data_IF_199629169162
#
_entry.id   IF_199629169162
#
_cell.length_a   1.000
_cell.length_b   1.000
_cell.length_c   1.000
_cell.angle_alpha   90.00
_cell.angle_beta   90.00
_cell.angle_gamma   90.00
#
_symmetry.space_group_name_H-M   'P 1'
#
loop_
_entity.id
_entity.type
_entity.pdbx_description
1 polymer ?
#
# COMPACT_ATOMS: atom_id res chain seq x y z
N UNK A 1 21.54 -19.48 6.08
CA UNK A 1 21.72 -18.83 7.50
C UNK A 1 20.26 -17.82 7.78
N UNK A 2 20.29 -17.31 9.47
CA UNK A 2 19.37 -16.50 9.16
C UNK A 2 19.38 -14.87 8.69
N UNK A 3 18.19 -13.83 8.84
CA UNK A 3 18.58 -12.70 8.65
C UNK A 3 19.68 -12.20 9.33
N UNK A 4 19.64 -10.81 9.08
CA UNK A 4 20.00 -9.66 10.16
C UNK A 4 19.59 -10.02 11.39
N UNK A 5 20.39 -9.54 12.36
CA UNK A 5 19.59 -10.31 13.82
C UNK A 5 18.33 -8.97 14.21
N UNK A 6 18.06 -7.96 13.49
CA UNK A 6 17.36 -6.37 13.47
C UNK A 6 16.39 -6.41 12.18
N UNK A 7 16.10 -7.81 11.73
CA UNK A 7 15.53 -7.71 10.25
C UNK A 7 14.01 -7.71 10.88
N UNK A 8 13.06 -6.75 10.79
CA UNK A 8 11.61 -6.36 10.88
C UNK A 8 10.98 -7.51 10.54
N UNK A 9 10.23 -8.27 10.72
CA UNK A 9 9.61 -9.14 10.68
C UNK A 9 8.44 -8.59 11.35
N UNK A 10 7.07 -8.70 10.84
CA UNK A 10 5.75 -8.28 10.96
C UNK A 10 4.90 -9.06 10.13
N UNK A 11 3.56 -7.67 10.36
CA UNK A 11 2.28 -7.29 9.54
C UNK A 11 2.09 -6.23 8.94
N UNK A 12 1.08 -6.20 7.99
CA UNK A 12 0.79 -4.97 7.37
C UNK A 12 -0.64 -5.21 7.25
N UNK A 13 -1.28 -3.82 7.45
CA UNK A 13 -2.99 -3.54 7.26
C UNK A 13 -3.04 -2.12 6.99
N UNK A 14 -4.15 -1.70 6.70
CA UNK A 14 -4.68 -0.64 6.60
C UNK A 14 -5.72 0.09 7.53
N UNK A 15 -6.04 0.83 8.40
CA UNK A 15 -6.69 1.37 9.01
C UNK A 15 -8.35 1.48 8.51
N UNK A 16 -9.06 1.80 7.40
CA UNK A 16 -9.77 1.79 6.56
C UNK A 16 -10.24 0.32 6.74
N UNK A 17 -9.20 -0.64 6.13
CA UNK A 17 -9.36 -1.56 6.15
C UNK A 17 -9.83 -2.95 7.49
N UNK A 18 -9.54 -2.63 8.25
CA UNK A 18 -9.56 -2.96 9.77
C UNK A 18 -9.94 -2.58 11.10
N UNK A 19 -10.09 -1.12 11.42
CA UNK A 19 -10.63 -0.19 12.31
C UNK A 19 -11.82 -0.55 12.53
N UNK A 20 -12.66 -0.24 11.49
CA UNK A 20 -14.28 -0.07 11.69
C UNK A 20 -14.26 1.61 12.27
N UNK A 21 -15.36 1.24 13.06
CA UNK A 21 -15.62 2.78 13.61
C UNK A 21 -15.88 4.13 13.17
N UNK A 22 -16.54 4.01 12.13
CA UNK A 22 -16.37 4.77 11.15
C UNK A 22 -16.51 6.53 11.48
N UNK A 23 -17.22 6.23 12.28
CA UNK A 23 -18.25 7.46 12.98
C UNK A 23 -18.34 7.70 14.63
N UNK A 24 -16.90 7.10 15.20
CA UNK A 24 -16.74 7.33 16.43
C UNK A 24 -15.30 8.27 16.37
N UNK A 25 -15.88 9.34 17.54
CA UNK A 25 -14.41 9.90 18.20
C UNK A 25 -14.53 11.00 17.44
N UNK A 26 -15.59 11.60 16.90
CA UNK A 26 -15.46 12.53 16.48
C UNK A 26 -14.41 12.27 14.47
N UNK A 27 -14.07 11.06 14.13
CA UNK A 27 -13.64 10.66 12.66
C UNK A 27 -14.54 10.83 11.43
N UNK A 28 -14.05 12.01 10.69
CA UNK A 28 -14.90 12.22 9.23
C UNK A 28 -15.07 10.99 8.36
N UNK A 29 -16.03 10.95 7.37
CA UNK A 29 -15.98 10.25 6.34
C UNK A 29 -14.52 10.00 5.80
N UNK A 30 -14.05 9.14 4.96
CA UNK A 30 -13.28 9.03 3.97
C UNK A 30 -13.36 8.79 2.29
N UNK A 31 -13.32 8.67 1.69
CA UNK A 31 -13.36 8.31 0.24
C UNK A 31 -13.75 6.43 0.45
N UNK A 32 -13.48 5.60 1.28
CA UNK A 32 -13.34 4.36 1.08
C UNK A 32 -15.18 3.95 1.96
N UNK A 33 -15.13 4.78 2.81
CA UNK A 33 -16.86 4.95 3.86
C UNK A 33 -17.75 5.21 2.78
N UNK A 34 -17.59 5.77 1.70
CA UNK A 34 -18.64 5.66 0.30
C UNK A 34 -18.31 4.94 -0.42
N UNK A 35 -18.00 3.91 -0.69
CA UNK A 35 -17.31 2.90 -1.98
C UNK A 35 -18.52 1.05 -0.78
N UNK A 36 -18.97 0.92 -2.03
CA UNK A 36 -19.64 -0.15 -1.69
C UNK A 36 -18.48 -1.33 -1.45
N UNK A 37 -19.11 -2.62 -1.19
CA UNK A 37 -18.40 -3.82 -1.67
C UNK A 37 -18.82 -4.40 -2.78
N UNK A 38 -17.75 -5.17 -3.13
CA UNK A 38 -18.27 -5.95 -4.70
C UNK A 38 -17.45 -7.34 -4.26
N UNK A 39 -17.39 -8.08 -5.61
CA UNK A 39 -16.54 -9.35 -5.44
C UNK A 39 -15.73 -9.24 -6.93
N UNK A 40 -15.35 -10.84 -6.75
CA UNK A 40 -14.22 -11.22 -8.30
C UNK A 40 -15.09 -10.59 -9.60
N UNK A 41 -16.56 -10.99 -9.31
CA UNK A 41 -17.22 -10.24 -10.99
C UNK A 41 -17.58 -9.08 -10.82
N UNK A 42 -17.90 -8.57 -9.96
CA UNK A 42 -18.64 -7.43 -9.17
C UNK A 42 -17.76 -5.93 -9.23
N UNK A 43 -17.36 -5.02 -9.54
CA UNK A 43 -16.58 -4.04 -9.47
C UNK A 43 -17.59 -2.86 -8.09
N UNK A 44 -16.79 -3.01 -7.24
CA UNK A 44 -16.88 -2.11 -5.89
C UNK A 44 -17.32 -0.03 -6.69
N UNK A 45 -18.55 0.51 -5.80
CA UNK A 45 -19.14 1.19 -6.44
C UNK A 45 -18.96 2.81 -5.64
N UNK A 46 -18.13 3.54 -6.42
CA UNK A 46 -18.11 4.99 -5.69
C UNK A 46 -19.62 5.14 -5.51
N UNK A 47 -19.80 5.54 -4.34
CA UNK A 47 -21.75 6.49 -4.34
C UNK A 47 -21.30 8.11 -3.50
N UNK A 48 -20.26 8.75 -3.22
CA UNK A 48 -19.83 9.77 -3.30
C UNK A 48 -20.45 10.29 -1.94
N UNK A 49 -21.43 9.23 -1.65
CA UNK A 49 -22.43 9.64 0.04
C UNK A 49 -23.13 7.94 0.08
N UNK A 50 -23.41 8.33 1.85
CA UNK A 50 -23.95 6.77 2.30
C UNK A 50 -25.23 7.27 1.65
N UNK A 51 -25.71 5.81 1.49
CA UNK A 51 -26.31 5.32 0.60
C UNK A 51 -27.68 4.51 1.77
N UNK A 52 -28.76 4.67 1.50
CA UNK A 52 -29.67 3.66 2.57
C UNK A 52 -29.91 2.41 1.36
N UNK A 53 -29.53 1.13 2.45
CA UNK A 53 -29.62 -0.20 1.63
C UNK A 53 -28.52 -0.41 0.90
N UNK A 54 -27.26 0.34 1.16
CA UNK A 54 -25.82 -0.28 0.05
C UNK A 54 -25.43 -0.86 1.58
N UNK A 55 -24.36 -1.67 1.06
CA UNK A 55 -23.14 -2.39 1.95
C UNK A 55 -22.08 -2.18 1.63
N UNK A 56 -21.67 -0.71 3.23
CA UNK A 56 -20.32 -0.30 3.27
C UNK A 56 -19.50 -1.24 4.19
N UNK A 57 -18.33 -2.12 3.67
CA UNK A 57 -17.93 -3.21 4.61
C UNK A 57 -16.89 -2.75 5.30
N UNK A 58 -16.14 -1.20 5.24
CA UNK A 58 -15.28 -0.43 5.23
C UNK A 58 -15.63 0.19 7.15
N UNK A 59 -17.27 0.20 7.13
CA UNK A 59 -17.38 1.06 8.49
C UNK A 59 -17.35 0.15 9.51
N UNK A 60 -17.75 -0.71 9.81
CA UNK A 60 -17.36 -1.86 10.84
C UNK A 60 -16.41 -2.41 10.48
N UNK A 61 -15.61 -3.22 9.17
CA UNK A 61 -14.69 -3.42 9.12
C UNK A 61 -14.68 -5.01 9.86
N UNK A 62 -13.47 -5.06 10.73
CA UNK A 62 -13.28 -6.11 12.10
C UNK A 62 -13.09 -6.00 12.52
N UNK A 63 -13.58 -4.14 13.87
CA UNK A 63 -14.09 -3.69 14.88
C UNK A 63 -12.67 -3.40 14.86
N UNK A 64 -11.35 -3.58 14.73
CA UNK A 64 -10.22 -3.74 15.46
C UNK A 64 -9.76 -2.15 16.25
N UNK A 65 -10.67 -1.05 15.85
CA UNK A 65 -10.48 0.29 16.79
C UNK A 65 -10.62 -0.71 18.53
N UNK A 66 -12.18 -1.25 18.48
CA UNK A 66 -12.08 -1.75 19.95
C UNK A 66 -11.18 -3.24 20.75
N UNK A 67 -10.85 -3.76 19.52
CA UNK A 67 -10.09 -5.28 19.93
C UNK A 67 -8.56 -5.04 19.37
N UNK A 68 -7.94 -3.90 19.04
CA UNK A 68 -6.61 -3.90 18.92
C UNK A 68 -5.75 -4.30 20.14
N UNK A 69 -6.05 -4.33 21.37
CA UNK A 69 -4.99 -5.26 22.47
C UNK A 69 -5.39 -6.38 22.56
N UNK A 70 -6.12 -6.76 22.21
CA UNK A 70 -6.51 -8.37 21.82
C UNK A 70 -5.56 -8.51 20.65
N UNK A 71 -5.64 -8.01 19.25
CA UNK A 71 -5.26 -8.20 18.42
C UNK A 71 -3.74 -8.19 18.31
N UNK A 72 -2.70 -6.90 19.18
CA UNK A 72 -1.84 -6.68 18.96
C UNK A 72 -0.69 -8.28 19.83
N UNK A 73 -1.84 -8.52 20.98
CA UNK A 73 -1.47 -9.53 21.66
C UNK A 73 -0.77 -10.74 20.89
N UNK A 74 -2.05 -11.23 20.03
CA UNK A 74 -1.62 -11.76 19.14
C UNK A 74 -0.37 -11.71 18.17
N UNK A 75 -0.20 -10.63 17.75
CA UNK A 75 0.98 -10.10 16.88
C UNK A 75 2.06 -10.20 17.89
N UNK A 76 2.66 -10.04 18.94
CA UNK A 76 2.97 -10.40 19.83
C UNK A 76 3.46 -12.13 20.10
N UNK A 77 2.59 -12.82 20.52
CA UNK A 77 2.38 -14.13 20.06
C UNK A 77 2.89 -14.75 19.18
N UNK A 78 2.95 -14.33 17.83
CA UNK A 78 3.53 -14.54 16.75
C UNK A 78 5.48 -14.43 16.65
N UNK A 79 5.39 -13.16 17.82
CA UNK A 79 6.74 -12.75 17.97
C UNK A 79 7.23 -11.32 16.88
N UNK A 80 6.41 -10.95 16.28
CA UNK A 80 6.70 -9.53 15.48
C UNK A 80 7.49 -8.70 15.68
N UNK A 81 8.18 -8.29 15.20
CA UNK A 81 9.52 -7.21 15.76
C UNK A 81 8.95 -5.61 15.07
N UNK A 82 8.05 -6.12 13.90
CA UNK A 82 7.58 -4.44 13.85
C UNK A 82 5.91 -4.31 13.50
N UNK A 83 4.77 -3.57 12.89
CA UNK A 83 3.78 -3.68 12.65
C UNK A 83 3.39 -2.52 12.15
N UNK A 84 3.02 -2.76 10.44
CA UNK A 84 2.42 -1.64 9.98
C UNK A 84 1.17 -1.43 9.82
N UNK A 85 0.83 -0.62 9.74
CA UNK A 85 -0.13 0.74 10.10
C UNK A 85 -0.62 1.52 9.05
N UNK A 86 -1.78 2.49 8.51
CA UNK A 86 -2.14 3.79 8.85
C UNK A 86 -2.57 4.39 9.67
N UNK A 87 -2.65 5.62 9.69
CA UNK A 87 -2.86 6.79 10.48
C UNK A 87 -4.05 6.91 9.39
N UNK A 88 -5.32 6.74 9.81
CA UNK A 88 -6.40 7.37 9.26
C UNK A 88 -6.42 8.98 9.49
N UNK A 89 -6.10 9.35 8.23
CA UNK A 89 -6.38 11.08 7.76
C UNK A 89 -7.72 11.34 8.80
N UNK A 90 -8.76 11.01 8.39
CA UNK A 90 -9.82 11.58 8.83
C UNK A 90 -9.80 11.12 10.67
N UNK A 91 -9.07 10.40 11.02
CA UNK A 91 -9.04 10.54 12.71
C UNK A 91 -8.58 12.36 12.88
N UNK A 92 -7.88 12.32 12.55
CA UNK A 92 -6.78 13.47 12.70
C UNK A 92 -7.88 14.74 12.26
N UNK A 93 -7.46 14.83 11.02
CA UNK A 93 -8.35 15.95 10.41
C UNK A 93 -10.17 15.12 9.85
N UNK A 94 -10.95 15.29 10.27
CA UNK A 94 -11.95 14.87 9.61
C UNK A 94 -12.82 15.28 8.30
N UNK A 95 -12.35 16.56 8.07
CA UNK A 95 -12.70 17.15 6.81
C UNK A 95 -11.20 17.53 6.05
N UNK A 96 -10.04 17.13 6.91
CA UNK A 96 -8.96 17.40 6.33
C UNK A 96 -8.43 19.13 6.21
N UNK A 97 -8.99 20.12 5.93
CA UNK A 97 -8.77 21.43 6.02
C UNK A 97 -9.24 22.36 7.68
N UNK A 98 -9.48 21.58 8.58
CA UNK A 98 -9.82 22.40 10.34
C UNK A 98 -8.20 22.52 10.56
N UNK A 99 -8.62 24.08 11.54
CA UNK A 99 -7.33 24.40 11.56
C UNK A 99 -6.68 23.29 12.92
N UNK A 100 -7.23 23.24 13.86
CA UNK A 100 -6.57 21.85 14.82
C UNK A 100 -6.91 20.40 14.93
N UNK A 101 -6.22 19.73 15.21
CA UNK A 101 -6.73 18.27 14.69
C UNK A 101 -7.01 17.93 15.76
N UNK A 102 -7.60 16.99 15.58
CA UNK A 102 -8.98 15.83 16.53
C UNK A 102 -7.88 15.29 17.30
N UNK A 103 -8.02 15.93 18.97
CA UNK A 103 -7.29 15.04 19.94
C UNK A 103 -7.84 13.47 20.33
N UNK A 104 -8.72 13.10 20.10
CA UNK A 104 -9.35 11.71 20.56
C UNK A 104 -8.70 10.74 19.13
N UNK A 105 -8.80 11.21 17.81
CA UNK A 105 -7.81 10.29 16.84
C UNK A 105 -6.15 10.22 17.38
N UNK A 106 -6.14 11.26 17.75
CA UNK A 106 -4.34 11.10 18.07
C UNK A 106 -4.24 10.40 19.05
N UNK A 107 -5.02 10.60 20.41
CA UNK A 107 -4.91 10.02 21.20
C UNK A 107 -5.31 8.12 21.08
N UNK A 108 -6.11 8.27 20.52
CA UNK A 108 -6.87 6.29 19.90
C UNK A 108 -4.91 5.94 19.36
N UNK A 109 -4.31 6.03 18.77
CA UNK A 109 -3.03 5.78 18.08
C UNK A 109 -1.57 6.18 19.00
N UNK A 110 -1.54 7.23 19.54
CA UNK A 110 -1.44 7.15 21.40
C UNK A 110 -1.15 5.83 22.14
N UNK A 111 -2.31 5.38 22.25
CA UNK A 111 -2.85 3.84 23.05
C UNK A 111 -2.27 3.01 22.30
N UNK A 112 -2.77 2.66 20.63
CA UNK A 112 -2.46 1.65 19.76
C UNK A 112 -1.04 1.45 19.99
N UNK A 113 0.06 2.01 19.41
CA UNK A 113 1.46 2.63 19.47
C UNK A 113 2.12 2.24 20.96
N UNK A 114 1.58 2.42 21.95
CA UNK A 114 2.00 2.06 23.12
C UNK A 114 1.52 0.50 23.39
N UNK A 115 0.38 0.54 23.24
CA UNK A 115 0.07 -0.87 23.22
C UNK A 115 1.20 -2.12 21.98
N UNK A 116 1.66 -1.72 20.58
CA UNK A 116 2.81 -2.32 20.26
C UNK A 116 4.28 -2.28 21.05
N UNK A 117 4.48 -1.12 21.09
CA UNK A 117 5.49 -0.34 21.88
C UNK A 117 6.03 -1.39 23.50
N UNK A 118 4.84 -1.92 24.13
CA UNK A 118 4.71 -2.71 25.14
C UNK A 118 5.07 -4.47 24.70
N UNK A 119 4.86 -4.66 23.86
CA UNK A 119 5.28 -5.90 23.61
C UNK A 119 6.55 -6.05 22.65
N UNK A 120 7.52 -4.89 22.26
CA UNK A 120 8.84 -4.29 20.99
C UNK A 120 8.61 -4.62 19.77
N UNK A 121 6.98 -4.26 19.90
CA UNK A 121 6.47 -4.30 18.25
C UNK A 121 7.05 -2.57 17.87
N UNK A 122 7.98 -2.30 17.15
CA UNK A 122 7.90 -1.28 16.38
C UNK A 122 6.74 -0.57 15.14
N UNK A 123 6.42 0.30 15.45
CA UNK A 123 5.17 0.80 14.45
C UNK A 123 6.14 1.83 13.40
N UNK A 124 5.31 0.57 12.16
CA UNK A 124 5.54 1.09 10.76
C UNK A 124 4.52 1.89 10.19
N UNK A 125 4.44 3.06 10.07
CA UNK A 125 3.26 3.91 9.75
C UNK A 125 3.25 4.46 7.90
N UNK A 126 2.43 4.64 7.38
CA UNK A 126 2.17 5.06 6.14
C UNK A 126 0.62 5.98 6.77
N UNK A 127 1.32 6.98 6.14
CA UNK A 127 0.20 8.79 6.11
C UNK A 127 -0.48 8.47 5.39
N UNK A 128 -1.01 8.41 4.04
CA UNK A 128 -2.32 7.93 3.44
C UNK A 128 -2.09 7.03 2.45
N UNK A 129 -3.28 6.02 2.66
CA UNK A 129 -3.48 4.73 2.53
C UNK A 129 -4.97 4.51 2.15
N UNK A 130 -5.10 5.23 1.25
CA UNK A 130 -6.75 5.44 0.38
C UNK A 130 -7.53 5.71 0.74
N UNK A 131 -7.41 6.47 2.28
CA UNK A 131 -8.55 6.83 3.34
C UNK A 131 -8.54 8.31 3.29
N UNK A 132 -8.28 9.16 2.57
CA UNK A 132 -8.24 10.51 2.49
C UNK A 132 -9.66 10.90 2.87
N UNK A 133 -10.12 12.10 3.51
CA UNK A 133 -11.51 12.88 3.90
C UNK A 133 -12.41 13.24 2.68
N UNK A 134 -13.25 12.96 2.59
CA UNK A 134 -14.35 12.62 1.64
C UNK A 134 -14.48 13.99 1.23
N UNK A 135 -14.45 14.67 2.16
CA UNK A 135 -14.66 16.68 2.12
C UNK A 135 -13.83 17.06 1.24
N UNK A 136 -12.24 16.76 1.64
CA UNK A 136 -11.44 17.18 0.63
C UNK A 136 -11.71 16.66 -0.93
N UNK A 137 -12.13 15.85 -0.95
CA UNK A 137 -13.02 15.22 -2.73
C UNK A 137 -14.12 16.25 -2.88
N UNK A 138 -14.95 16.73 -1.98
CA UNK A 138 -16.09 17.33 -2.21
C UNK A 138 -15.85 18.49 -2.51
N UNK A 139 -15.23 19.77 -1.42
CA UNK A 139 -14.54 20.74 -1.68
C UNK A 139 -13.67 20.70 -2.64
N UNK A 140 -12.71 20.05 -2.48
CA UNK A 140 -11.23 20.63 -3.36
C UNK A 140 -11.54 20.08 -4.71
N UNK A 141 -11.93 18.69 -5.36
CA UNK A 141 -11.45 18.23 -5.96
C UNK A 141 -10.81 17.06 -6.08
N UNK A 142 -10.39 16.97 -4.62
CA UNK A 142 -9.15 16.11 -4.08
C UNK A 142 -7.60 16.54 -4.65
N UNK A 143 -7.24 15.73 -4.72
CA UNK A 143 -5.48 15.94 -5.52
C UNK A 143 -5.40 16.84 -6.46
N UNK A 144 -5.98 17.00 -7.44
CA UNK A 144 -6.44 18.02 -8.57
C UNK A 144 -6.02 19.54 -8.17
N UNK A 145 -6.06 19.46 -7.01
CA UNK A 145 -5.99 21.04 -6.24
C UNK A 145 -4.92 21.18 -5.59
N UNK A 146 -3.99 21.89 -5.80
CA UNK A 146 -2.58 22.27 -5.16
C UNK A 146 -3.17 22.24 -3.71
N UNK A 147 -3.53 23.37 -3.24
CA UNK A 147 -3.94 23.14 -1.49
C UNK A 147 -3.98 21.90 -1.13
N UNK A 148 -4.25 20.71 -1.56
CA UNK A 148 -3.96 19.37 -0.63
C UNK A 148 -2.53 19.25 0.21
N UNK A 149 -1.57 19.67 -1.15
CA UNK A 149 -0.27 20.00 -0.59
C UNK A 149 0.00 20.19 0.82
N UNK A 150 -0.79 21.58 1.14
CA UNK A 150 -0.66 22.06 2.54
C UNK A 150 -1.57 21.07 3.59
N UNK A 151 -2.65 20.57 3.68
CA UNK A 151 -3.22 19.87 4.07
C UNK A 151 -2.65 18.21 4.37
N UNK A 152 -1.78 17.88 3.58
CA UNK A 152 -1.36 16.74 3.52
C UNK A 152 -0.26 16.78 4.56
N UNK A 153 0.82 17.99 4.09
CA UNK A 153 1.98 18.45 5.31
C UNK A 153 1.42 18.62 6.72
N UNK A 154 0.38 19.45 6.66
CA UNK A 154 -0.20 19.56 8.23
C UNK A 154 -0.61 17.92 8.80
N UNK A 155 -1.40 17.80 7.67
CA UNK A 155 -1.64 16.27 8.68
C UNK A 155 -0.30 15.31 9.33
N UNK A 156 0.72 14.63 8.11
CA UNK A 156 2.03 14.41 8.35
C UNK A 156 3.08 15.33 9.41
N UNK A 157 3.06 16.63 9.58
CA UNK A 157 3.47 17.21 10.56
C UNK A 157 3.00 17.10 11.87
N UNK A 158 1.40 17.02 12.25
CA UNK A 158 0.96 16.79 13.12
C UNK A 158 1.36 15.30 13.60
N UNK A 159 1.21 14.42 13.18
CA UNK A 159 1.46 12.66 13.23
C UNK A 159 3.04 12.77 13.63
N UNK A 160 4.09 13.38 12.99
CA UNK A 160 5.63 13.15 13.28
C UNK A 160 5.77 13.77 14.36
N UNK A 161 5.08 15.08 15.11
CA UNK A 161 5.22 16.13 16.12
C UNK A 161 4.76 14.82 17.31
N UNK A 162 3.79 14.57 17.32
CA UNK A 162 2.85 13.57 18.06
C UNK A 162 3.38 12.21 18.55
N UNK A 163 4.28 11.79 17.16
CA UNK A 163 4.68 10.36 17.65
C UNK A 163 5.81 10.14 17.32
N UNK A 164 6.44 11.48 17.52
CA UNK A 164 8.20 11.11 17.47
C UNK A 164 8.98 10.20 18.27
N UNK A 165 8.55 10.15 19.28
CA UNK A 165 9.64 9.23 20.42
C UNK A 165 8.96 7.93 20.57
N UNK A 166 7.39 7.85 19.58
CA UNK A 166 7.08 6.16 19.46
C UNK A 166 7.09 5.56 18.33
N UNK A 167 7.44 6.38 17.03
CA UNK A 167 7.02 6.19 15.63
C UNK A 167 8.82 6.64 15.02
N UNK A 168 9.15 5.28 14.51
CA UNK A 168 10.51 5.30 14.02
C UNK A 168 10.44 5.27 12.01
N UNK A 169 9.67 4.82 11.76
CA UNK A 169 9.92 4.19 9.93
C UNK A 169 8.18 4.29 9.87
N UNK A 170 8.36 5.30 8.67
CA UNK A 170 7.41 6.25 8.19
C UNK A 170 7.30 6.21 6.86
N UNK A 171 6.07 6.11 5.90
CA UNK A 171 5.63 6.00 4.64
C UNK A 171 4.91 7.05 3.73
N UNK A 172 4.59 8.05 3.43
CA UNK A 172 3.69 9.12 2.80
C UNK A 172 2.78 8.47 1.86
N UNK A 173 2.85 8.10 1.14
CA UNK A 173 1.75 7.23 0.06
C UNK A 173 1.81 6.22 -0.29
N UNK A 174 0.75 5.20 0.17
CA UNK A 174 0.50 3.94 -0.11
C UNK A 174 0.45 3.67 -1.83
N UNK A 175 1.29 2.66 -2.22
CA UNK A 175 0.92 2.66 -3.72
C UNK A 175 0.88 3.48 -4.83
N UNK A 176 1.60 4.68 -4.59
CA UNK A 176 1.18 5.91 -4.71
C UNK A 176 1.34 5.49 -6.62
N UNK A 177 1.65 4.73 -7.45
CA UNK A 177 2.43 4.63 -8.82
C UNK A 177 0.55 3.38 -9.23
N UNK A 178 0.14 3.07 -8.14
CA UNK A 178 -1.57 2.37 -9.04
C UNK A 178 -2.03 3.23 -10.21
N UNK A 179 -2.26 4.59 -9.21
CA UNK A 179 -3.21 5.86 -10.43
C UNK A 179 -2.51 5.49 -11.65
N UNK A 180 -1.10 5.34 -11.83
CA UNK A 180 -0.67 5.50 -13.58
C UNK A 180 -1.27 4.24 -14.10
N UNK A 181 -1.73 3.39 -13.64
CA UNK A 181 -2.67 2.39 -14.56
C UNK A 181 -4.58 3.46 -14.30
N UNK A 182 -4.36 4.24 -15.71
CA UNK A 182 -5.85 5.00 -15.68
C UNK A 182 -7.03 4.48 -15.75
N UNK A 183 -6.93 3.25 -15.62
CA UNK A 183 -7.83 2.25 -16.21
C UNK A 183 -9.62 2.57 -16.08
N UNK A 184 -10.20 1.76 -14.86
CA UNK A 184 -11.73 2.73 -15.11
C UNK A 184 -12.02 3.66 -13.96
N UNK A 185 -10.74 4.37 -13.28
CA UNK A 185 -10.56 5.51 -12.40
C UNK A 185 -10.55 5.32 -11.08
N UNK A 186 -11.18 3.80 -10.56
CA UNK A 186 -11.23 3.39 -8.83
C UNK A 186 -9.51 3.49 -8.16
N UNK A 187 -8.80 3.54 -9.08
CA UNK A 187 -7.03 3.63 -8.44
C UNK A 187 -6.92 4.88 -8.41
N UNK A 188 -7.66 5.41 -9.44
CA UNK A 188 -7.12 7.58 -9.30
C UNK A 188 -8.33 7.83 -8.67
N UNK A 189 -9.23 7.58 -8.08
CA UNK A 189 -10.13 7.57 -6.91
C UNK A 189 -9.36 7.43 -5.62
N UNK A 190 -8.71 6.02 -5.39
CA UNK A 190 -8.51 5.71 -4.12
C UNK A 190 -6.81 6.29 -3.52
N UNK A 191 -6.07 6.38 -4.62
CA UNK A 191 -4.91 7.31 -4.48
C UNK A 191 -5.17 8.82 -4.28
N UNK A 192 -5.86 9.11 -5.10
CA UNK A 192 -5.79 10.87 -5.28
C UNK A 192 -7.12 11.09 -4.52
N UNK A 193 -8.35 10.85 -4.37
CA UNK A 193 -9.53 10.99 -4.45
C UNK A 193 -10.22 11.98 -5.74
N UNK A 194 -9.75 11.73 -6.93
CA UNK A 194 -10.03 12.43 -8.24
C UNK A 194 -11.03 11.73 -8.76
N UNK A 195 -12.37 11.99 -8.95
CA UNK A 195 -13.47 11.95 -9.73
C UNK A 195 -13.43 12.13 -11.20
N UNK A 196 -13.15 11.57 -12.06
CA UNK A 196 -12.96 11.91 -13.51
C UNK A 196 -14.29 12.44 -13.67
N UNK A 197 -14.52 13.28 -14.83
CA UNK A 197 -15.99 13.93 -15.35
C UNK A 197 -15.48 13.61 -16.91
N UNK A 198 -16.35 13.49 -18.12
CA UNK A 198 -16.11 13.00 -19.17
C UNK A 198 -16.00 14.04 -20.21
N UNK A 199 -15.58 14.58 -19.48
CA UNK A 199 -15.08 15.75 -20.69
C UNK A 199 -13.47 15.99 -20.04
N UNK A 200 -13.32 15.51 -19.33
CA UNK A 200 -11.60 16.16 -18.59
C UNK A 200 -10.45 14.67 -19.46
N UNK A 201 -9.65 14.90 -19.59
CA UNK A 201 -8.47 14.63 -19.79
C UNK A 201 -7.53 13.56 -18.42
N UNK A 202 -7.79 12.18 -18.32
CA UNK A 202 -7.94 11.12 -17.10
C UNK A 202 -6.15 11.20 -16.65
N UNK A 203 -5.93 11.31 -18.05
CA UNK A 203 -3.80 11.02 -18.09
C UNK A 203 -3.48 12.15 -17.56
N UNK A 204 -4.01 13.40 -17.87
CA UNK A 204 -3.42 14.69 -17.51
C UNK A 204 -3.43 14.88 -15.88
N UNK A 205 -5.05 14.95 -15.37
CA UNK A 205 -5.30 14.75 -14.06
C UNK A 205 -4.41 14.01 -13.08
N UNK A 206 -4.15 12.53 -13.72
CA UNK A 206 -3.51 11.57 -13.20
C UNK A 206 -2.35 12.21 -12.95
N UNK A 207 -1.58 12.68 -13.85
CA UNK A 207 -0.30 13.35 -13.85
C UNK A 207 -0.35 14.33 -12.96
N UNK A 208 -1.02 15.74 -12.60
CA UNK A 208 -0.89 16.46 -12.17
C UNK A 208 -1.32 15.98 -10.25
N UNK A 209 -2.27 15.17 -10.42
CA UNK A 209 -2.54 14.86 -8.99
C UNK A 209 -0.77 13.79 -8.15
N UNK A 210 -0.69 13.08 -9.05
CA UNK A 210 0.75 12.68 -8.92
C UNK A 210 1.82 13.83 -8.30
N UNK A 211 1.81 14.69 -9.25
CA UNK A 211 2.88 15.72 -9.20
C UNK A 211 2.86 16.25 -7.77
N UNK A 212 1.31 16.82 -7.01
CA UNK A 212 1.57 17.17 -5.70
C UNK A 212 1.66 16.48 -4.99
N UNK A 213 1.19 15.13 -5.19
CA UNK A 213 1.27 14.00 -3.95
C UNK A 213 2.91 13.85 -3.83
N UNK A 214 3.94 13.66 -4.84
CA UNK A 214 5.25 13.81 -5.11
C UNK A 214 5.92 14.75 -4.22
N UNK A 215 5.59 16.33 -4.44
CA UNK A 215 5.85 17.51 -3.72
C UNK A 215 5.02 17.39 -2.58
N UNK A 216 4.30 17.49 -2.08
CA UNK A 216 4.12 17.05 -0.70
C UNK A 216 4.55 15.70 0.02
N UNK A 217 4.68 14.94 -0.54
CA UNK A 217 5.81 13.92 0.09
C UNK A 217 7.43 14.06 0.68
N UNK A 218 7.77 15.37 -0.18
CA UNK A 218 9.08 15.80 -0.23
C UNK A 218 9.47 16.72 0.84
N UNK A 219 7.81 17.78 1.12
CA UNK A 219 7.86 18.77 1.84
C UNK A 219 7.50 18.02 3.72
N UNK A 220 6.92 16.95 2.97
CA UNK A 220 6.79 15.98 4.68
C UNK A 220 7.58 15.45 5.34
N UNK A 221 8.91 15.00 4.37
CA UNK A 221 10.26 14.26 4.68
C UNK A 221 11.35 15.25 5.44
N UNK A 222 11.49 16.54 4.90
CA UNK A 222 11.79 17.83 5.18
C UNK A 222 11.07 17.85 6.20
N UNK A 223 10.11 18.25 6.47
CA UNK A 223 9.62 18.65 7.76
C UNK A 223 9.71 17.30 9.13
N UNK A 224 9.40 16.24 8.70
CA UNK A 224 9.66 15.19 9.24
C UNK A 224 11.15 15.00 10.05
N UNK A 225 12.29 15.05 8.75
CA UNK A 225 13.87 15.19 9.53
C UNK A 225 13.98 16.48 10.53
N UNK A 226 13.46 17.62 10.15
CA UNK A 226 13.40 18.40 10.98
C UNK A 226 13.14 18.52 12.26
N UNK A 227 11.97 17.68 12.58
CA UNK A 227 11.04 16.77 13.97
C UNK A 227 12.18 16.37 14.60
N UNK A 228 12.71 15.27 14.11
CA UNK A 228 13.33 14.36 14.23
C UNK A 228 14.42 13.63 13.29
N UNK A 229 15.24 13.77 13.21
CA UNK A 229 16.36 13.52 12.25
C UNK A 229 16.76 11.88 12.09
N UNK A 230 16.17 11.26 13.71
CA UNK A 230 16.26 9.67 13.66
C UNK A 230 15.30 8.54 12.64
N UNK A 231 14.44 9.48 12.24
CA UNK A 231 13.33 9.61 11.23
C UNK A 231 13.60 9.01 10.39
N UNK A 232 13.66 7.31 9.73
CA UNK A 232 13.19 6.72 8.57
C UNK A 232 11.67 6.77 7.85
N UNK A 233 12.23 7.72 6.76
CA UNK A 233 10.90 8.21 5.70
C UNK A 233 11.09 7.73 4.56
N UNK A 234 10.32 6.67 3.95
CA UNK A 234 10.32 5.99 2.83
C UNK A 234 9.02 6.34 1.94
N UNK A 235 9.36 5.73 0.45
CA UNK A 235 8.17 6.05 -0.37
C UNK A 235 7.69 4.23 -0.22
N UNK A 236 6.26 4.43 -0.56
CA UNK A 236 5.56 3.50 -1.16
C UNK A 236 5.44 2.96 -2.40
N UNK A 237 5.60 1.97 -3.19
CA UNK A 237 5.29 1.68 -4.76
C UNK A 237 4.68 0.27 -4.66
N UNK A 238 3.99 -0.14 -5.31
CA UNK A 238 3.20 -1.54 -6.12
C UNK A 238 3.85 -1.87 -7.09
N UNK A 239 4.78 -2.87 -6.46
CA UNK A 239 5.74 -3.38 -7.47
C UNK A 239 5.37 -4.49 -7.87
N UNK A 240 4.91 -4.48 -9.50
CA UNK A 240 4.09 -5.81 -10.08
C UNK A 240 5.69 -5.59 -11.73
N UNK A 241 6.71 -6.72 -11.58
CA UNK A 241 7.40 -6.36 -12.66
C UNK A 241 6.94 -6.59 -13.79
N UNK A 242 6.94 -5.91 -15.07
CA UNK A 242 6.50 -6.25 -16.32
C UNK A 242 7.26 -7.04 -17.17
N UNK A 243 7.19 -8.04 -17.60
CA UNK A 243 8.32 -8.85 -18.24
C UNK A 243 7.96 -8.91 -19.58
N UNK A 244 9.08 -8.87 -20.74
CA UNK A 244 8.81 -8.81 -22.07
C UNK A 244 7.83 -10.49 -22.59
N UNK A 245 7.14 -10.46 -23.47
CA UNK A 245 6.46 -11.78 -23.89
C UNK A 245 7.47 -12.71 -24.04
N UNK A 246 8.38 -11.90 -25.21
CA UNK A 246 9.36 -12.66 -25.99
C UNK A 246 10.92 -12.05 -25.81
N UNK A 247 11.78 -12.58 -26.27
CA UNK A 247 12.87 -11.95 -26.55
C UNK A 247 13.14 -10.89 -28.30
N UNK A 248 12.24 -11.28 -28.33
CA UNK A 248 11.63 -10.08 -30.05
C UNK A 248 11.97 -8.32 -29.24
N UNK A 249 12.81 -7.39 -29.98
CA UNK A 249 12.94 -6.45 -29.31
C UNK A 249 12.22 -5.33 -29.12
N UNK A 250 11.25 -5.27 -29.98
CA UNK A 250 9.94 -4.57 -29.82
C UNK A 250 9.38 -4.58 -28.54
N UNK A 251 8.83 -6.42 -27.77
CA UNK A 251 8.57 -6.73 -27.07
C UNK A 251 9.09 -6.07 -25.51
N UNK A 252 10.84 -6.79 -25.81
CA UNK A 252 11.68 -5.85 -24.51
C UNK A 252 11.44 -4.03 -24.66
N UNK A 253 11.44 -3.46 -25.60
CA UNK A 253 10.97 -2.22 -25.70
C UNK A 253 9.53 -1.73 -25.14
N UNK A 254 8.65 -2.22 -25.35
CA UNK A 254 7.64 -2.79 -24.35
C UNK A 254 7.41 -2.53 -23.24
N UNK A 255 8.26 -3.36 -22.58
CA UNK A 255 8.58 -3.57 -21.08
C UNK A 255 9.41 -2.80 -20.62
N UNK A 256 10.12 -2.19 -20.98
CA UNK A 256 10.90 -1.56 -20.50
C UNK A 256 10.64 0.10 -20.46
N UNK A 257 9.45 0.89 -21.40
CA UNK A 257 8.56 1.53 -21.61
C UNK A 257 6.94 1.25 -20.54
N UNK A 258 7.21 0.08 -20.10
CA UNK A 258 6.05 0.33 -19.54
C UNK A 258 6.73 0.38 -17.80
N UNK A 259 7.76 -0.37 -17.25
CA UNK A 259 8.56 0.19 -16.49
C UNK A 259 8.57 1.41 -16.46
N UNK A 260 9.38 2.06 -16.87
CA UNK A 260 9.55 3.54 -17.24
C UNK A 260 8.53 4.54 -16.86
N UNK A 261 7.11 4.11 -17.45
CA UNK A 261 5.84 5.22 -16.76
C UNK A 261 5.31 5.00 -15.67
N UNK A 262 5.31 3.68 -15.21
CA UNK A 262 4.98 2.71 -13.87
C UNK A 262 5.85 3.11 -12.86
N UNK A 263 7.20 3.68 -12.80
CA UNK A 263 7.84 3.53 -11.59
C UNK A 263 8.80 4.76 -11.70
N UNK A 264 7.89 5.43 -12.74
CA UNK A 264 9.18 7.21 -12.20
C UNK A 264 8.73 7.53 -10.94
N UNK A 265 7.77 7.66 -10.37
CA UNK A 265 7.44 7.60 -9.01
C UNK A 265 8.90 7.87 -8.29
N UNK A 266 9.38 6.12 -8.57
CA UNK A 266 10.49 6.05 -7.61
C UNK A 266 11.76 6.40 -7.57
N UNK A 267 11.66 7.14 -8.83
CA UNK A 267 13.13 7.77 -9.59
C UNK A 267 12.95 9.21 -9.14
N UNK A 268 11.75 10.16 -8.99
CA UNK A 268 10.99 11.31 -8.32
C UNK A 268 11.68 11.47 -7.21
N UNK A 269 10.92 10.23 -5.57
CA UNK A 269 11.48 9.98 -5.09
C UNK A 269 12.93 9.88 -4.07
N UNK A 270 13.30 9.09 -4.87
CA UNK A 270 14.91 8.65 -4.15
C UNK A 270 15.73 9.42 -5.01
N UNK A 271 15.62 10.52 -6.35
CA UNK A 271 16.30 11.09 -6.87
C UNK A 271 16.22 12.69 -6.93
N UNK A 272 15.11 12.75 -6.59
CA UNK A 272 14.05 14.47 -6.43
C UNK A 272 14.06 15.12 -7.82
N UNK A 273 14.15 13.67 -8.87
CA UNK A 273 13.92 14.97 -10.15
C UNK A 273 13.21 13.92 -11.22
N UNK A 274 12.28 14.40 -11.78
CA UNK A 274 11.87 14.06 -13.20
C UNK A 274 12.35 13.22 -14.41
N UNK A 275 12.36 11.76 -14.64
CA UNK A 275 13.24 11.22 -15.39
C UNK A 275 12.75 11.94 -17.18
N UNK A 276 13.95 12.59 -17.95
CA UNK A 276 13.43 12.98 -18.94
C UNK A 276 12.75 12.52 -20.27
N UNK A 277 12.57 10.93 -20.33
CA UNK A 277 11.51 10.49 -20.47
C UNK A 277 9.92 11.03 -20.30
N UNK A 278 9.53 11.10 -19.06
CA UNK A 278 8.64 11.51 -18.74
C UNK A 278 8.24 12.94 -19.34
N UNK A 279 8.92 13.80 -18.98
CA UNK A 279 9.12 15.30 -19.85
C UNK A 279 9.04 15.36 -20.85
N UNK A 280 9.42 14.23 -22.11
CA UNK A 280 9.01 14.41 -23.29
C UNK A 280 7.80 13.42 -23.81
N UNK A 281 7.27 12.66 -22.34
CA UNK A 281 5.72 12.10 -23.05
C UNK A 281 5.02 12.95 -22.77
N UNK A 282 5.27 13.79 -21.49
CA UNK A 282 4.15 15.58 -21.52
C UNK A 282 4.38 15.97 -22.39
N UNK A 283 5.13 16.56 -23.05
CA UNK A 283 5.82 17.09 -24.01
C UNK A 283 4.88 16.30 -25.67
N UNK A 284 4.87 15.04 -26.30
CA UNK A 284 4.76 14.79 -26.89
C UNK A 284 2.72 14.47 -27.21
N UNK A 285 2.61 14.28 -25.78
CA UNK A 285 0.85 14.34 -25.33
C UNK A 285 0.06 15.57 -24.89
N UNK A 286 1.03 16.65 -25.43
CA UNK A 286 0.65 17.84 -24.75
C UNK A 286 -0.47 18.47 -23.93
N UNK A 287 0.21 17.54 -22.57
CA UNK A 287 -0.04 17.51 -21.58
C UNK A 287 0.24 18.67 -21.00
N UNK A 288 -0.33 19.37 -19.53
CA UNK A 288 0.00 20.43 -19.22
C UNK A 288 -0.17 20.46 -17.83
N UNK A 289 1.37 20.23 -17.00
CA UNK A 289 1.04 20.09 -15.81
C UNK A 289 1.58 21.25 -15.05
N UNK A 290 0.82 21.64 -14.10
CA UNK A 290 1.29 23.04 -13.27
C UNK A 290 2.68 22.36 -12.08
N UNK A 291 3.86 22.59 -12.86
CA UNK A 291 5.52 21.96 -12.07
C UNK A 291 5.88 23.96 -11.87
N UNK A 292 6.10 24.30 -10.81
CA UNK A 292 6.66 24.84 -10.58
C UNK A 292 8.54 25.10 -10.33
N UNK A 293 9.08 25.92 -10.31
CA UNK A 293 10.67 25.87 -9.96
C UNK A 293 10.95 25.79 -8.71
N UNK A 294 9.75 26.06 -7.86
CA UNK A 294 9.86 25.92 -6.13
C UNK A 294 9.58 24.47 -5.60
N UNK A 295 8.43 23.86 -6.63
CA UNK A 295 8.12 22.28 -6.82
C UNK A 295 9.27 21.63 -7.00
N UNK A 296 10.47 21.84 -7.77
CA UNK A 296 11.55 21.05 -8.37
C UNK A 296 12.31 21.10 -7.54
N UNK A 297 12.71 22.12 -6.75
CA UNK A 297 13.79 22.33 -5.44
C UNK A 297 13.30 21.53 -4.47
N UNK A 298 12.20 21.49 -3.74
CA UNK A 298 11.39 20.63 -2.87
C UNK A 298 11.81 19.05 -2.96
N UNK A 299 11.60 18.42 -4.42
CA UNK A 299 11.58 17.48 -4.82
C UNK A 299 12.79 17.25 -4.27
N UNK A 300 14.10 17.82 -4.57
CA UNK A 300 15.65 17.48 -4.72
C UNK A 300 16.16 17.23 -3.06
N UNK A 301 15.03 18.42 -2.74
CA UNK A 301 15.12 18.55 -1.12
C UNK A 301 14.55 17.79 -0.21
N UNK A 302 13.70 17.01 -0.63
CA UNK A 302 12.83 15.73 0.04
C UNK A 302 12.99 14.44 -0.45
N UNK A 303 14.27 13.94 -0.62
CA UNK A 303 14.27 12.32 -1.17
C UNK A 303 14.15 11.66 -0.12
N UNK A 304 13.83 10.42 -0.81
CA UNK A 304 13.14 9.38 0.79
C UNK A 304 14.28 8.67 1.50
N UNK A 305 14.32 8.25 2.68
CA UNK A 305 15.34 7.40 3.62
C UNK A 305 15.59 5.81 2.87
N UNK A 306 14.04 5.46 2.42
CA UNK A 306 14.12 3.91 1.98
C UNK A 306 12.69 3.39 0.99
N UNK A 307 12.97 2.50 0.03
CA UNK A 307 11.63 1.96 -0.54
C UNK A 307 11.20 0.81 0.26
N UNK A 308 9.87 1.34 0.32
CA UNK A 308 8.78 0.73 0.74
C UNK A 308 8.09 -0.03 -0.59
N UNK A 309 7.54 -1.26 -0.77
CA UNK A 309 7.18 -1.91 -1.83
C UNK A 309 6.06 -2.80 -1.19
N UNK A 310 5.04 -3.34 -1.73
CA UNK A 310 4.44 -4.31 -2.00
C UNK A 310 4.97 -5.06 -3.31
N UNK A 311 4.78 -6.81 -3.41
CA UNK A 311 4.69 -7.19 -4.07
C UNK A 311 3.57 -8.12 -3.94
N UNK A 312 3.31 -8.88 -5.09
CA UNK A 312 2.22 -9.70 -4.97
C UNK A 312 2.33 -10.54 -6.80
N UNK A 313 2.49 -10.10 -7.59
CA UNK A 313 2.37 -10.81 -8.50
C UNK A 313 3.01 -10.29 -9.85
N UNK A 314 3.60 -10.74 -10.91
CA UNK A 314 4.33 -10.07 -12.04
C UNK A 314 2.86 -9.89 -13.12
N UNK A 315 3.68 -8.80 -14.08
CA UNK A 315 2.63 -8.70 -15.08
C UNK A 315 3.43 -8.86 -16.67
N UNK A 316 2.99 -9.67 -17.91
CA UNK A 316 3.65 -9.46 -18.69
C UNK A 316 3.15 -8.52 -20.05
N UNK A 317 4.05 -8.22 -20.45
CA UNK A 317 3.62 -7.60 -21.93
C UNK A 317 4.21 -7.49 -23.29
N UNK A 318 3.58 -7.39 -24.57
CA UNK A 318 4.14 -7.23 -25.52
C UNK A 318 4.17 -6.12 -26.70
N UNK A 319 4.47 -5.81 -27.38
CA UNK A 319 4.26 -4.67 -28.39
C UNK A 319 3.11 -4.91 -29.46
N UNK A 320 2.44 -4.48 -29.78
CA UNK A 320 1.15 -4.40 -30.71
C UNK A 320 1.32 -3.24 -31.71
N UNK A 321 0.67 -3.63 -32.98
CA UNK A 321 0.84 -2.43 -34.59
C UNK A 321 -0.02 -1.11 -33.99
N UNK A 322 -1.03 -1.63 -33.07
CA UNK A 322 -1.77 -0.41 -32.94
C UNK A 322 -1.20 0.49 -31.85
N UNK A 323 0.14 0.08 -31.39
CA UNK A 323 0.47 1.26 -30.58
C UNK A 323 1.83 1.41 -30.93
N UNK A 324 2.53 2.37 -32.07
CA UNK A 324 3.54 2.50 -32.64
C UNK A 324 4.80 3.31 -31.91
N UNK A 325 4.61 4.34 -30.98
CA UNK A 325 4.54 4.86 -29.82
C UNK A 325 5.30 4.17 -28.25
N UNK A 326 5.02 3.21 -28.68
CA UNK A 326 5.22 1.85 -27.63
C UNK A 326 4.65 2.75 -26.06
N UNK A 327 3.37 3.69 -25.93
CA UNK A 327 2.88 4.06 -24.75
C UNK A 327 2.16 2.86 -23.98
N UNK A 328 2.58 2.71 -23.03
CA UNK A 328 2.10 1.64 -21.83
C UNK A 328 0.60 2.22 -21.54
N UNK A 329 -0.55 1.41 -21.87
CA UNK A 329 -2.22 1.02 -21.72
C UNK A 329 -2.47 0.76 -20.88
N UNK A 330 -2.03 -0.03 -19.37
CA UNK A 330 -2.67 -0.21 -18.36
C UNK A 330 -2.76 -1.66 -18.92
N UNK A 331 -3.88 -2.38 -18.28
CA UNK A 331 -4.21 -3.67 -18.45
C UNK A 331 -4.55 -3.61 -19.62
N UNK A 332 -4.65 -2.55 -20.93
CA UNK A 332 -4.79 -3.21 -22.17
C UNK A 332 -3.54 -3.76 -23.04
N UNK A 333 -1.93 -3.64 -22.70
CA UNK A 333 -1.24 -4.12 -22.82
C UNK A 333 -0.77 -5.29 -22.01
N UNK A 334 -1.90 -5.87 -21.12
CA UNK A 334 -1.26 -6.75 -20.18
C UNK A 334 -1.37 -8.40 -20.94
N UNK A 335 -0.65 -9.20 -21.22
CA UNK A 335 -1.06 -10.51 -21.24
C UNK A 335 -0.61 -11.52 -20.25
N UNK A 336 -1.47 -12.87 -20.30
CA UNK A 336 -0.96 -14.18 -19.33
C UNK A 336 0.46 -14.07 -19.52
N UNK A 337 1.20 -13.99 -18.19
CA UNK A 337 2.42 -15.29 -18.27
C UNK A 337 1.97 -16.89 -18.23
N UNK A 338 2.61 -17.32 -19.19
CA UNK A 338 1.80 -19.17 -19.62
C UNK A 338 3.03 -19.98 -18.29
N UNK A 339 3.48 -19.32 -17.86
CA UNK A 339 4.39 -20.17 -16.75
C UNK A 339 4.35 -19.95 -15.49
N UNK A 340 3.64 -19.41 -15.48
CA UNK A 340 3.12 -19.14 -14.07
C UNK A 340 1.24 -19.37 -13.33
N UNK A 341 1.30 -20.40 -12.26
CA UNK A 341 -0.23 -20.25 -12.05
C UNK A 341 -0.92 -18.59 -11.50
N UNK A 342 -1.95 -18.82 -10.67
CA UNK A 342 -2.29 -17.84 -10.38
C UNK A 342 -3.62 -17.99 -9.43
N UNK A 343 -3.97 -17.36 -8.23
CA UNK A 343 -4.93 -17.19 -7.53
C UNK A 343 -6.18 -17.63 -8.13
N UNK A 344 -7.39 -17.49 -7.36
CA UNK A 344 -8.62 -17.20 -8.03
C UNK A 344 -9.26 -16.53 -8.17
N UNK A 345 -9.03 -14.68 -7.69
CA UNK A 345 -8.98 -13.55 -8.23
C UNK A 345 -8.07 -13.46 -9.63
N UNK A 346 -7.00 -14.43 -9.97
CA UNK A 346 -6.41 -13.94 -11.07
C UNK A 346 -5.02 -13.48 -10.84
N UNK A 347 -4.33 -13.34 -9.89
CA UNK A 347 -3.18 -12.44 -9.08
C UNK A 347 -2.23 -13.91 -9.94
N UNK A 348 -1.08 -13.29 -10.57
CA UNK A 348 -0.37 -14.58 -10.74
C UNK A 348 0.91 -14.23 -9.97
N UNK A 349 1.13 -15.42 -9.44
CA UNK A 349 1.99 -16.37 -8.39
C UNK A 349 3.36 -16.56 -8.82
N UNK A 350 4.61 -15.60 -8.87
CA UNK A 350 5.69 -15.62 -9.41
C UNK A 350 6.63 -14.99 -8.16
N UNK A 351 7.37 -16.46 -7.46
CA UNK A 351 8.11 -15.66 -6.45
C UNK A 351 9.39 -15.50 -6.77
N UNK A 352 9.57 -15.79 -7.83
CA UNK A 352 10.87 -15.40 -8.59
C UNK A 352 10.88 -14.11 -8.81
N UNK A 353 10.26 -13.01 -9.19
CA UNK A 353 10.00 -11.94 -9.62
C UNK A 353 9.94 -10.83 -8.44
N UNK A 354 9.71 -11.96 -7.31
CA UNK A 354 10.16 -10.55 -5.75
C UNK A 354 11.86 -10.78 -5.89
N UNK A 355 12.63 -11.80 -6.47
CA UNK A 355 13.89 -11.49 -6.25
C UNK A 355 14.50 -10.67 -7.05
N UNK A 356 13.63 -10.89 -8.52
CA UNK A 356 13.84 -9.63 -9.81
C UNK A 356 13.73 -8.24 -9.31
N UNK A 357 12.28 -7.98 -8.57
CA UNK A 357 12.17 -6.66 -8.51
C UNK A 357 13.02 -6.34 -7.33
N UNK A 358 13.24 -6.97 -6.05
CA UNK A 358 14.94 -6.59 -5.08
C UNK A 358 15.89 -5.93 -5.82
N UNK A 359 16.47 -7.18 -6.94
CA UNK A 359 17.86 -6.55 -7.70
C UNK A 359 17.36 -5.15 -8.55
N UNK A 360 15.79 -5.17 -9.31
CA UNK A 360 16.01 -3.64 -10.32
C UNK A 360 15.91 -2.44 -9.26
N UNK A 361 15.87 -2.74 -8.19
CA UNK A 361 15.64 -1.47 -7.35
C UNK A 361 17.05 -1.20 -6.67
N UNK A 362 18.12 -2.13 -6.22
CA UNK A 362 18.78 -1.86 -5.66
C UNK A 362 19.69 -1.54 -6.43
N UNK A 363 19.70 -2.02 -8.16
CA UNK A 363 20.71 -1.35 -9.36
C UNK A 363 20.16 -0.06 -9.35
N UNK A 364 19.46 -0.10 -9.52
CA UNK A 364 18.66 1.55 -9.93
C UNK A 364 18.58 2.42 -8.82
N UNK A 365 18.60 2.34 -7.58
CA UNK A 365 18.44 3.13 -5.95
C UNK A 365 19.06 2.91 -5.23
N UNK A 366 20.10 3.68 -4.49
CA UNK A 366 21.10 3.28 -3.70
C UNK A 366 20.40 3.35 -1.92
N UNK A 367 19.42 3.05 -1.94
CA UNK A 367 18.71 3.31 -0.62
C UNK A 367 18.40 1.67 -0.13
N UNK A 368 17.90 1.71 1.34
CA UNK A 368 17.38 0.20 1.46
C UNK A 368 15.45 0.06 0.96
N UNK A 369 15.74 -1.45 1.30
CA UNK A 369 14.23 -1.71 1.08
C UNK A 369 13.31 -2.00 1.58
N UNK A 370 12.18 -2.41 1.84
CA UNK A 370 11.46 -2.78 2.99
C UNK A 370 10.04 -3.25 2.33
N UNK A 371 9.84 -4.91 2.19
CA UNK A 371 8.74 -5.60 1.69
C UNK A 371 7.62 -4.95 2.75
N UNK A 372 6.58 -4.30 2.30
CA UNK A 372 5.94 -3.98 3.48
C UNK A 372 4.69 -4.64 2.88
N UNK A 373 4.60 -5.36 1.71
CA UNK A 373 3.32 -6.11 1.17
C UNK A 373 3.52 -7.29 0.86
N UNK A 374 2.97 -8.32 1.13
CA UNK A 374 3.38 -9.73 0.25
C UNK A 374 2.09 -10.45 0.93
N UNK A 375 1.48 -11.27 0.10
CA UNK A 375 0.00 -11.92 0.87
C UNK A 375 -0.44 -12.55 -0.36
N UNK A 376 -1.14 -13.54 0.34
CA UNK A 376 -2.16 -14.47 -0.47
C UNK A 376 -3.73 -14.91 -0.49
N UNK A 377 -4.05 -14.09 -0.81
CA UNK A 377 -5.59 -13.61 -1.03
C UNK A 377 -6.84 -15.28 -1.10
N UNK A 378 -7.16 -15.76 -0.99
CA UNK A 378 -7.47 -16.88 -0.88
C UNK A 378 -9.10 -17.39 0.11
N UNK A 379 -9.90 -18.55 -0.02
CA UNK A 379 -10.83 -18.46 0.62
C UNK A 379 -10.50 -19.46 1.63
N UNK A 380 -11.10 -19.21 3.02
CA UNK A 380 -10.39 -20.02 4.05
C UNK A 380 -12.06 -21.05 4.33
N UNK A 381 -11.94 -22.18 4.79
CA UNK A 381 -12.82 -23.18 5.49
C UNK A 381 -12.71 -23.01 7.03
N UNK A 382 -13.78 -22.99 7.85
CA UNK A 382 -13.94 -23.14 9.43
C UNK A 382 -14.07 -24.68 9.45
N UNK A 383 -13.17 -24.96 9.73
CA UNK A 383 -13.65 -26.70 9.93
C UNK A 383 -14.14 -27.20 11.40
N UNK A 384 -15.26 -28.15 11.65
CA UNK A 384 -15.93 -28.08 12.22
C UNK A 384 -15.72 -28.42 13.88
N UNK A 385 -14.30 -28.76 14.16
CA UNK A 385 -13.52 -28.23 15.25
C UNK A 385 -12.88 -27.14 15.42
N UNK A 386 -13.09 -26.09 14.70
CA UNK A 386 -13.14 -24.65 14.29
C UNK A 386 -11.89 -24.31 14.18
N UNK A 387 -10.68 -25.33 13.95
CA UNK A 387 -9.49 -25.14 12.87
C UNK A 387 -9.72 -24.17 11.18
N UNK A 388 -8.33 -23.90 11.27
CA UNK A 388 -8.63 -23.14 9.77
C UNK A 388 -7.38 -23.68 9.04
N UNK A 389 -7.12 -24.64 8.47
CA UNK A 389 -6.08 -25.44 7.16
C UNK A 389 -5.87 -24.82 6.20
N UNK A 390 -4.98 -23.99 6.23
CA UNK A 390 -4.38 -23.06 4.93
C UNK A 390 -3.34 -23.23 4.53
N UNK A 391 -3.11 -24.83 4.20
CA UNK A 391 -1.56 -25.00 3.23
C UNK A 391 -1.00 -24.12 2.32
N UNK A 392 -1.82 -23.88 1.90
CA UNK A 392 -1.77 -23.14 0.37
C UNK A 392 -0.99 -21.66 0.35
N UNK A 393 -1.39 -20.77 2.01
CA UNK A 393 -1.21 -19.63 2.30
C UNK A 393 0.79 -19.55 2.59
N UNK A 394 0.67 -20.55 3.44
CA UNK A 394 1.91 -21.34 3.68
C UNK A 394 2.73 -21.44 2.67
N UNK A 395 2.48 -22.22 1.60
CA UNK A 395 3.22 -22.85 0.45
C UNK A 395 3.65 -21.33 -0.32
N UNK A 396 2.63 -20.43 -0.63
CA UNK A 396 2.64 -18.84 -1.25
C UNK A 396 3.82 -17.83 -0.29
N UNK A 397 3.73 -17.98 1.04
CA UNK A 397 4.68 -17.42 1.79
C UNK A 397 6.45 -17.59 1.74
N UNK A 398 6.19 -19.09 1.98
CA UNK A 398 7.15 -19.85 1.65
C UNK A 398 8.32 -19.70 0.92
N UNK A 399 7.73 -19.78 -0.56
CA UNK A 399 8.38 -19.43 -1.58
C UNK A 399 8.78 -18.01 -1.90
N UNK A 400 8.09 -17.12 -1.44
CA UNK A 400 8.48 -15.33 -1.36
C UNK A 400 9.90 -15.16 -0.51
N UNK A 401 9.55 -15.90 0.73
CA UNK A 401 10.35 -15.97 1.62
C UNK A 401 11.89 -16.35 1.01
N UNK A 402 12.17 -17.64 0.42
CA UNK A 402 13.22 -18.57 -0.25
C UNK A 402 13.57 -17.18 -1.20
N UNK A 403 12.96 -16.75 -1.80
CA UNK A 403 13.10 -15.82 -2.81
C UNK A 403 13.86 -14.30 -2.62
N UNK A 404 13.18 -14.04 -1.24
CA UNK A 404 13.99 -12.44 -0.71
C UNK A 404 14.70 -13.22 0.00
N UNK A 405 15.11 -14.13 0.77
CA UNK A 405 16.52 -14.50 1.41
C UNK A 405 17.70 -14.77 0.20
N UNK A 406 17.24 -15.37 -1.14
CA UNK A 406 18.18 -15.71 -2.18
C UNK A 406 18.94 -14.37 -2.75
N UNK A 407 18.00 -13.25 -2.42
CA UNK A 407 17.91 -11.83 -2.98
C UNK A 407 19.54 -10.96 -1.55
N UNK A 408 18.94 -11.08 -0.60
CA UNK A 408 19.61 -11.02 0.68
C UNK A 408 21.23 -11.56 0.87
N UNK A 409 20.95 -12.79 0.54
CA UNK A 409 22.81 -13.69 0.93
C UNK A 409 23.37 -13.80 -0.39
N UNK A 410 22.76 -13.87 -1.70
CA UNK A 410 23.25 -14.01 -2.97
C UNK A 410 23.59 -13.33 -3.55
N UNK A 411 22.76 -11.88 -3.72
CA UNK A 411 22.74 -10.59 -4.33
C UNK A 411 23.13 -9.67 -3.62
N UNK A 412 23.35 -9.62 -2.01
CA UNK A 412 23.66 -8.69 -1.44
C UNK A 412 22.45 -7.19 -1.30
N UNK A 413 21.16 -7.67 -1.22
CA UNK A 413 20.59 -6.45 -1.20
C UNK A 413 19.97 -5.93 0.13
N UNK A 414 20.09 -4.93 0.22
CA UNK A 414 19.96 -4.00 1.93
C UNK A 414 18.08 -4.42 2.06
N UNK A 415 18.05 -4.97 2.85
CA UNK A 415 16.31 -5.47 2.71
C UNK A 415 16.35 -5.69 4.31
N UNK A 416 15.32 -4.51 4.77
CA UNK A 416 15.31 -4.03 6.38
C UNK A 416 14.07 -5.19 7.24
N UNK A 417 13.44 -5.48 6.43
CA UNK A 417 11.92 -6.73 6.44
C UNK A 417 10.93 -6.95 5.94
N UNK A 418 10.32 -7.42 6.21
CA UNK A 418 9.07 -7.99 5.36
C UNK A 418 7.69 -8.10 6.67
N UNK A 419 6.81 -7.85 5.88
CA UNK A 419 5.42 -7.47 6.64
C UNK A 419 4.54 -8.47 5.84
N UNK A 420 4.02 -9.61 5.99
CA UNK A 420 2.24 -10.24 5.31
C UNK A 420 1.72 -9.20 5.22
N UNK A 421 0.85 -9.03 4.35
CA UNK A 421 -0.34 -8.27 4.25
C UNK A 421 -1.75 -8.65 4.48
N UNK A 422 -2.38 -8.05 5.44
CA UNK A 422 -3.86 -8.92 5.77
C UNK A 422 -3.45 -9.68 6.89
N UNK A 423 -2.60 -9.29 7.73
CA UNK A 423 -1.94 -10.67 8.58
C UNK A 423 -3.13 -11.38 9.66
N UNK A 424 -4.16 -10.23 9.80
CA UNK A 424 -5.40 -10.62 10.66
C UNK A 424 -6.36 -10.20 9.43
N UNK A 425 -7.07 -11.33 9.05
CA UNK A 425 -8.60 -11.23 7.89
C UNK A 425 -9.12 -9.84 8.18
N UNK A 426 -8.96 -9.30 6.99
CA UNK A 426 -9.71 -7.57 6.69
C UNK A 426 -10.82 -7.80 5.50
N UNK A 427 -11.04 -6.29 5.29
CA UNK A 427 -11.75 -5.74 3.57
C UNK A 427 -10.40 -5.99 3.43
N UNK A 428 -11.04 -6.36 2.23
CA UNK A 428 -10.15 -6.37 1.17
C UNK A 428 -10.25 -5.59 0.28
N UNK A 429 -8.88 -4.74 -0.26
CA UNK A 429 -9.10 -3.64 -0.61
C UNK A 429 -9.79 -3.38 -2.50
N UNK A 430 -8.99 -4.04 -3.21
CA UNK A 430 -10.08 -4.04 -4.51
C UNK A 430 -11.24 -4.63 -4.49
N UNK A 431 -11.41 -5.72 -3.71
CA UNK A 431 -13.20 -6.10 -4.38
C UNK A 431 -13.99 -6.03 -2.97
N UNK A 432 -13.56 -5.30 -1.81
CA UNK A 432 -13.94 -5.33 -0.29
C UNK A 432 -14.89 -6.30 0.27
N UNK A 433 -14.24 -7.51 -0.01
CA UNK A 433 -14.38 -8.66 0.66
C UNK A 433 -14.05 -9.01 1.53
N UNK A 434 -14.51 -9.83 2.97
CA UNK A 434 -13.82 -10.31 3.97
C UNK A 434 -13.79 -11.50 3.42
N UNK A 435 -14.67 -12.62 2.51
CA UNK A 435 -13.93 -13.92 2.02
C UNK A 435 -13.00 -14.21 1.23
N UNK A 436 -12.38 -13.24 0.63
CA UNK A 436 -10.72 -13.17 -0.02
C UNK A 436 -9.77 -13.13 1.23
N UNK A 437 -9.80 -13.61 2.24
CA UNK A 437 -9.05 -13.96 3.05
C UNK A 437 -7.31 -13.97 2.93
N UNK A 438 -6.60 -13.12 3.68
CA UNK A 438 -4.98 -13.08 3.43
C UNK A 438 -4.42 -13.62 4.86
N UNK A 439 -5.01 -13.46 6.45
CA UNK A 439 -4.59 -13.54 7.86
C UNK A 439 -3.88 -14.93 8.17
N UNK A 440 -3.08 -14.62 9.07
CA UNK A 440 -2.48 -15.77 10.12
C UNK A 440 -3.96 -15.94 11.42
N UNK A 441 -4.24 -14.45 11.57
CA UNK A 441 -5.39 -14.33 11.92
C UNK A 441 -7.05 -15.01 11.01
N UNK A 442 -7.90 -15.75 11.46
CA UNK A 442 -8.91 -15.83 11.27
C UNK A 442 -9.74 -14.84 11.94
N UNK A 443 -10.58 -13.88 11.37
CA UNK A 443 -11.74 -13.15 11.90
C UNK A 443 -13.35 -14.05 11.38
N UNK A 444 -13.82 -14.21 12.56
CA UNK A 444 -15.51 -14.42 11.88
C UNK A 444 -16.17 -13.80 11.54
N UNK A 445 -15.91 -13.29 10.40
CA UNK A 445 -17.26 -12.10 9.68
C UNK A 445 -17.01 -12.69 8.13
N UNK A 446 -18.48 -12.66 7.59
CA UNK A 446 -18.54 -12.44 6.00
C UNK A 446 -18.77 -11.54 5.20
N UNK A 447 -18.86 -12.04 3.94
CA UNK A 447 -19.20 -10.55 2.73
C UNK A 447 -20.96 -10.42 3.35
N UNK A 448 -21.63 -11.21 3.91
CA UNK A 448 -22.90 -10.79 4.28
C UNK A 448 -23.46 -10.02 5.01
N UNK A 449 -21.98 -9.68 6.05
CA UNK A 449 -22.38 -9.21 7.50
C UNK A 449 -22.50 -9.81 8.28
N UNK A 450 -22.79 -11.78 8.61
CA UNK A 450 -23.04 -12.57 9.54
C UNK A 450 -21.50 -12.83 9.71
N UNK A 451 -20.95 -13.34 11.23
CA UNK A 451 -20.17 -13.52 12.29
C UNK A 451 -20.00 -12.69 13.71
N UNK A 452 -19.53 -13.41 14.35
CA UNK A 452 -19.30 -12.74 15.61
C UNK A 452 -18.15 -11.93 16.13
N UNK A 453 -16.80 -11.49 14.92
CA UNK A 453 -15.42 -10.64 15.12
C UNK A 453 -14.98 -11.35 15.98
N UNK A 454 -14.99 -13.03 16.44
CA UNK A 454 -14.15 -13.24 17.17
C UNK A 454 -12.91 -14.03 16.33
N UNK A 455 -11.75 -13.87 16.79
CA UNK A 455 -10.16 -14.27 16.60
C UNK A 455 -9.76 -15.62 16.45
N UNK A 456 -9.35 -16.49 15.55
CA UNK A 456 -8.81 -17.76 15.48
C UNK A 456 -7.27 -17.85 15.30
N UNK A 457 -6.14 -18.32 15.53
CA UNK A 457 -5.40 -19.09 14.41
C UNK A 457 -5.55 -19.71 13.90
N UNK A 458 -5.24 -19.51 12.06
CA UNK A 458 -5.15 -20.85 11.06
C UNK A 458 -3.58 -21.19 11.38
N UNK A 459 -3.26 -22.62 11.03
CA UNK A 459 -2.59 -23.55 11.36
C UNK A 459 -1.47 -22.26 10.63
N UNK A 460 -0.84 -21.72 9.24
CA UNK A 460 -0.09 -20.49 9.31
C UNK A 460 0.36 -19.07 10.25
N UNK A 461 -0.45 -19.42 11.45
CA UNK A 461 0.05 -19.10 12.70
C UNK A 461 1.00 -19.43 13.54
N UNK A 462 1.50 -20.32 13.81
CA UNK A 462 2.21 -21.29 14.42
C UNK A 462 3.38 -21.21 13.78
N UNK A 463 3.33 -22.03 12.28
CA UNK A 463 4.45 -21.67 11.06
C UNK A 463 5.10 -19.84 10.88
N UNK A 464 4.24 -19.00 11.08
CA UNK A 464 4.70 -17.82 10.86
C UNK A 464 5.57 -17.13 11.95
N UNK A 465 5.02 -17.52 13.13
CA UNK A 465 5.73 -17.57 14.75
C UNK A 465 7.52 -18.18 14.83
N UNK A 466 7.50 -19.74 13.66
CA UNK A 466 8.52 -20.23 13.38
C UNK A 466 9.59 -19.41 12.54
N UNK A 467 8.71 -19.21 11.56
CA UNK A 467 9.61 -18.38 10.53
C UNK A 467 10.50 -17.08 11.07
N UNK A 468 9.48 -16.60 12.30
CA UNK A 468 9.99 -15.38 13.07
C UNK A 468 11.29 -16.13 14.03
N UNK A 469 10.74 -17.32 14.89
CA UNK A 469 11.80 -17.33 16.33
C UNK A 469 12.85 -17.75 15.74
N UNK A 470 13.14 -18.73 14.02
CA UNK A 470 14.21 -18.93 13.61
C UNK A 470 14.78 -17.87 12.68
N UNK A 471 14.27 -16.67 12.79
CA UNK A 471 14.54 -16.00 12.07
C UNK A 471 15.16 -16.01 10.39
N UNK A 472 14.19 -16.82 9.55
CA UNK A 472 13.83 -17.33 8.54
C UNK A 472 15.06 -18.38 8.12
N UNK A 473 15.72 -19.03 9.38
CA UNK A 473 16.09 -20.14 8.85
C UNK A 473 15.51 -21.32 9.05
N UNK A 474 13.96 -21.74 9.74
CA UNK A 474 12.95 -22.68 9.18
C UNK A 474 11.90 -21.92 8.51
N UNK A 475 11.80 -22.47 7.16
CA UNK A 475 10.43 -21.80 6.74
C UNK A 475 9.54 -22.92 6.18
N UNK A 476 9.99 -24.20 6.69
CA UNK A 476 8.98 -25.56 6.05
C UNK A 476 8.17 -26.41 7.03
#
# INVERSE_FOLDING_TARGET
MGFRKDFLWGGAVAAHQLEGAYDRDGKGLSIMDVVTSGDVNTRRRITGEILKGENYPNHEAIDFYDYYKEDIRLFAEMGFKCFRTSIAWTRIFPNGDEEQPNEAGLKFYDDMFEECLKYGIEPVITLSHFEMPLHLVQEYGGWRNRKLIDFFVKFAVTCFERYKDKVKYWMTFNEINNQADIGDGFMLYANSGVVVKPEENVEELMYQASHYELVASAEAIKAGHKINPEFQIGCMIAMCPIYPATCRPEDILQAEKAMQKRYYYADVHVKGEYPVNILKYWERKDLKIDVTEEDLSVLKQGCVDYIGFSYYMSFCTKAEPDNPEYDYRGEKDRIKNQYVKASEWGWQIDPIGLRYSLNWFTDRYKVPLFIVENGFGAYDTLEADGSIHDPYRVEYLQHHISEMKKAVEEDGVDLMGYTPWGCIDLVSAGTGEMDKRYGFIYVDKHNDGTGDLSRRKKDSFEWYKEVISTNGENIN
#
